data_IF_301103925343
#
_entry.id   IF_301103925343
#
_cell.length_a   1.000
_cell.length_b   1.000
_cell.length_c   1.000
_cell.angle_alpha   90.00
_cell.angle_beta   90.00
_cell.angle_gamma   90.00
#
_symmetry.space_group_name_H-M   'P 1'
#
loop_
_entity.id
_entity.type
_entity.pdbx_description
1 polymer ?
#
# COMPACT_ATOMS: atom_id res chain seq x y z
N UNK A 1 -26.81 -54.56 17.53
CA UNK A 1 -26.93 -52.66 17.68
C UNK A 1 -24.97 -52.46 18.05
N UNK A 2 -24.47 -52.00 17.48
CA UNK A 2 -23.15 -51.00 17.65
C UNK A 2 -22.47 -50.61 16.37
N UNK A 3 -23.00 -49.80 15.80
CA UNK A 3 -22.60 -48.38 14.96
C UNK A 3 -22.25 -47.55 15.73
N UNK A 4 -20.79 -48.01 16.21
CA UNK A 4 -19.78 -46.67 16.69
C UNK A 4 -18.98 -45.96 16.33
N UNK A 5 -18.90 -46.10 14.97
CA UNK A 5 -18.01 -45.29 14.17
C UNK A 5 -18.14 -44.08 13.70
N UNK A 6 -19.01 -43.55 14.03
CA UNK A 6 -20.18 -42.08 14.18
C UNK A 6 -19.44 -40.79 14.42
N UNK A 7 -18.66 -40.78 15.45
CA UNK A 7 -17.77 -39.91 16.13
C UNK A 7 -16.85 -39.18 15.60
N UNK A 8 -15.71 -40.00 14.88
CA UNK A 8 -14.57 -39.32 14.20
C UNK A 8 -14.35 -39.00 12.70
N UNK A 9 -15.63 -38.82 12.20
CA UNK A 9 -15.87 -37.93 10.85
C UNK A 9 -15.70 -36.57 11.05
N UNK A 10 -16.37 -36.40 12.16
CA UNK A 10 -17.04 -34.44 12.29
C UNK A 10 -15.51 -33.97 13.28
N UNK A 11 -14.49 -34.74 12.88
CA UNK A 11 -13.57 -33.51 13.71
C UNK A 11 -12.48 -33.46 12.37
N UNK A 12 -12.63 -34.45 11.26
CA UNK A 12 -11.69 -33.99 10.06
C UNK A 12 -12.59 -32.21 9.19
N UNK A 13 -13.21 -31.98 9.80
CA UNK A 13 -13.97 -30.82 8.59
C UNK A 13 -12.97 -29.35 9.22
N UNK A 14 -12.56 -29.63 10.62
CA UNK A 14 -12.34 -28.16 11.53
C UNK A 14 -11.16 -27.61 11.11
N UNK A 15 -10.41 -28.33 10.11
CA UNK A 15 -9.07 -28.19 9.97
C UNK A 15 -8.47 -27.01 9.22
N UNK A 16 -8.99 -25.76 9.37
CA UNK A 16 -7.72 -25.25 9.36
C UNK A 16 -7.45 -24.64 8.05
N UNK A 17 -8.10 -23.40 6.88
CA UNK A 17 -7.51 -23.10 6.59
C UNK A 17 -6.64 -21.72 6.95
N UNK A 18 -5.37 -22.09 7.31
CA UNK A 18 -4.20 -20.90 7.60
C UNK A 18 -3.81 -20.74 6.42
N UNK A 19 -4.46 -19.64 5.87
CA UNK A 19 -4.11 -19.00 5.06
C UNK A 19 -2.32 -18.18 5.49
N UNK A 20 -1.47 -18.55 5.96
CA UNK A 20 -0.36 -17.89 5.89
C UNK A 20 -0.07 -16.79 4.58
N UNK A 21 -0.70 -15.78 4.64
CA UNK A 21 -0.52 -15.07 3.56
C UNK A 21 0.83 -14.53 3.29
N UNK A 22 1.43 -14.65 3.02
CA UNK A 22 2.60 -13.58 2.84
C UNK A 22 2.50 -12.80 2.12
N UNK A 23 2.74 -11.47 2.92
CA UNK A 23 2.66 -10.74 1.91
C UNK A 23 4.13 -10.05 1.49
N UNK A 24 4.71 -10.24 0.20
CA UNK A 24 5.87 -10.14 0.04
C UNK A 24 5.83 -8.72 -0.02
N UNK A 25 6.62 -8.25 0.77
CA UNK A 25 6.82 -6.67 1.25
C UNK A 25 7.97 -6.42 -0.02
N UNK A 26 7.22 -6.52 -1.27
CA UNK A 26 7.74 -5.50 -2.24
C UNK A 26 7.78 -4.07 -1.77
N UNK A 27 9.06 -3.93 -0.95
CA UNK A 27 9.72 -2.35 -0.61
C UNK A 27 9.99 -1.73 -1.97
N UNK A 28 8.48 -1.13 -2.14
CA UNK A 28 8.65 -0.11 -3.59
C UNK A 28 9.62 0.78 -3.27
N UNK A 29 10.58 1.19 -3.90
CA UNK A 29 11.74 1.76 -3.76
C UNK A 29 11.81 3.12 -4.89
N UNK A 30 11.27 3.91 -4.64
CA UNK A 30 10.37 4.82 -6.33
C UNK A 30 12.12 4.91 -6.66
N UNK A 31 12.70 4.97 -7.82
CA UNK A 31 13.94 5.24 -9.14
C UNK A 31 14.29 6.16 -8.89
N UNK A 32 15.82 6.05 -8.40
CA UNK A 32 16.51 7.39 -7.94
C UNK A 32 16.14 8.35 -9.09
N UNK A 33 15.74 9.18 -8.46
CA UNK A 33 15.68 10.69 -9.54
C UNK A 33 17.06 10.86 -9.85
N UNK A 34 17.37 11.17 -11.00
CA UNK A 34 18.37 11.18 -11.62
C UNK A 34 18.80 12.84 -11.79
N UNK A 35 19.29 13.17 -11.08
CA UNK A 35 19.64 14.74 -11.09
C UNK A 35 20.44 14.94 -12.03
N UNK A 36 20.18 15.61 -13.15
CA UNK A 36 20.75 16.13 -14.17
C UNK A 36 21.27 17.60 -13.76
N UNK A 37 22.87 17.43 -13.44
CA UNK A 37 23.65 18.63 -13.16
C UNK A 37 23.41 19.72 -14.30
N UNK A 38 22.71 20.49 -14.08
CA UNK A 38 21.86 21.99 -15.02
C UNK A 38 21.23 22.94 -14.20
N UNK A 39 22.00 24.28 -13.99
CA UNK A 39 21.46 25.31 -13.62
C UNK A 39 20.57 24.83 -12.18
N UNK A 40 21.19 25.39 -11.04
CA UNK A 40 20.68 25.65 -9.73
C UNK A 40 19.13 26.00 -8.85
N UNK A 41 18.17 25.78 -10.31
CA UNK A 41 16.83 26.69 -9.97
C UNK A 41 16.52 24.95 -8.89
N UNK A 42 15.80 25.10 -7.50
CA UNK A 42 15.68 24.84 -6.64
C UNK A 42 14.17 25.34 -6.53
N UNK A 43 13.03 24.02 -7.33
CA UNK A 43 11.75 24.37 -7.45
C UNK A 43 11.16 24.97 -6.37
N UNK A 44 10.80 25.96 -6.23
CA UNK A 44 9.98 26.78 -4.85
C UNK A 44 8.77 26.04 -4.60
N UNK A 45 8.06 25.08 -5.52
CA UNK A 45 6.92 24.46 -5.31
C UNK A 45 7.78 23.04 -5.20
N UNK A 46 7.63 22.76 -3.91
CA UNK A 46 7.82 21.25 -3.68
C UNK A 46 6.46 21.48 -3.20
N UNK A 47 6.81 19.48 -3.95
CA UNK A 47 5.48 18.96 -3.71
C UNK A 47 4.99 18.23 -2.71
N UNK A 48 3.59 18.35 -2.19
CA UNK A 48 3.55 18.03 -0.86
C UNK A 48 3.35 16.28 -1.18
N UNK A 49 5.36 15.43 -0.92
CA UNK A 49 5.00 13.94 -1.06
C UNK A 49 4.45 13.45 -0.09
N UNK A 50 4.32 13.91 1.54
CA UNK A 50 3.46 13.35 2.48
C UNK A 50 2.04 13.11 2.55
N UNK A 51 1.49 14.27 2.01
CA UNK A 51 0.05 14.41 1.65
C UNK A 51 -0.18 12.89 0.55
N UNK A 52 0.22 13.10 -0.33
CA UNK A 52 0.24 12.53 -1.81
C UNK A 52 0.56 10.67 -1.44
N UNK A 53 1.34 10.35 -0.82
CA UNK A 53 1.70 9.52 -0.10
C UNK A 53 0.65 9.02 0.69
N UNK A 54 -0.10 9.82 1.73
CA UNK A 54 -1.21 9.39 2.56
C UNK A 54 -2.74 9.25 1.81
N UNK A 55 -2.69 10.24 0.84
CA UNK A 55 -3.85 9.55 -0.13
C UNK A 55 -4.11 8.45 -0.93
N UNK A 56 -2.89 8.29 -1.56
CA UNK A 56 -2.11 6.53 -2.43
C UNK A 56 -2.16 5.61 -1.57
N UNK A 57 -2.00 5.86 -0.81
CA UNK A 57 -1.97 4.69 0.68
C UNK A 57 -3.96 4.52 0.95
N UNK A 58 -4.32 5.24 1.03
CA UNK A 58 -5.79 4.96 1.11
C UNK A 58 -6.93 5.05 0.40
N UNK A 59 -6.38 5.02 -0.87
CA UNK A 59 -7.02 4.95 -2.28
C UNK A 59 -6.66 3.50 -2.72
N UNK A 60 -4.99 3.02 -2.53
CA UNK A 60 -5.11 1.39 -2.31
C UNK A 60 -5.67 0.61 -1.43
N UNK A 61 -5.76 0.72 -0.16
CA UNK A 61 -6.23 0.18 0.56
C UNK A 61 -8.06 0.17 0.32
N UNK A 62 -8.88 1.19 -0.12
CA UNK A 62 -9.73 0.94 -0.69
C UNK A 62 -10.38 0.35 -1.99
N UNK A 63 -9.35 -0.34 -2.46
CA UNK A 63 -9.18 -0.34 -4.27
C UNK A 63 -9.70 0.59 -5.37
N UNK A 64 -8.82 1.65 -5.15
CA UNK A 64 -9.22 3.04 -5.99
C UNK A 64 -7.85 3.43 -6.56
N UNK A 65 -8.40 4.12 -7.95
CA UNK A 65 -7.21 4.26 -8.50
C UNK A 65 -7.34 5.56 -8.27
N UNK A 66 -6.06 6.19 -7.93
CA UNK A 66 -5.66 7.76 -7.87
C UNK A 66 -5.19 8.34 -9.24
N UNK A 67 -5.65 8.94 -9.97
CA UNK A 67 -5.42 9.64 -11.22
C UNK A 67 -4.87 11.66 -10.93
N UNK A 68 -4.03 12.41 -10.63
CA UNK A 68 -3.50 13.28 -10.56
C UNK A 68 -3.48 14.13 -11.47
N UNK A 69 -4.41 15.13 -11.49
CA UNK A 69 -4.57 16.12 -12.90
C UNK A 69 -3.75 17.22 -12.50
N UNK A 70 -3.57 17.61 -11.19
CA UNK A 70 -2.23 18.49 -10.81
C UNK A 70 -2.10 17.83 -9.48
N UNK A 71 -0.73 17.78 -9.50
CA UNK A 71 -0.40 17.20 -7.44
C UNK A 71 -0.26 18.68 -6.81
N UNK A 72 -1.09 18.14 -5.72
CA UNK A 72 -0.63 18.96 -4.75
C UNK A 72 0.89 19.65 -4.40
N UNK A 73 0.97 20.55 -3.94
CA UNK A 73 1.97 21.57 -3.77
C UNK A 73 1.79 22.28 -2.73
N UNK A 74 2.98 22.54 -1.87
CA UNK A 74 2.93 22.59 -0.21
C UNK A 74 3.23 24.47 -0.81
N UNK A 75 2.23 25.17 -0.14
CA UNK A 75 2.23 26.36 0.25
C UNK A 75 2.96 27.21 1.21
N UNK A 76 4.16 28.02 1.37
CA UNK A 76 4.91 28.78 1.95
C UNK A 76 4.07 29.99 1.85
N UNK A 77 3.22 30.12 2.77
CA UNK A 77 2.42 31.15 3.14
C UNK A 77 3.76 32.43 4.05
N UNK A 78 4.69 33.20 3.13
CA UNK A 78 5.56 34.21 3.54
C UNK A 78 4.90 35.02 4.71
N UNK A 79 5.44 35.08 5.83
CA UNK A 79 4.86 35.49 7.41
C UNK A 79 5.35 36.90 7.19
#
# INVERSE_FOLDING_TARGET
MNIRLLPIVLIAAAGTLVGCKTMDHSAYQPEPQKIVPGTQFQPRIEEDSAYIASVERMARMRGITVQWVHKPTKRHVDQ
#
